data_IF_025348229842
#
_entry.id   IF_025348229842
#
_cell.length_a   1.000
_cell.length_b   1.000
_cell.length_c   1.000
_cell.angle_alpha   90.00
_cell.angle_beta   90.00
_cell.angle_gamma   90.00
#
_symmetry.space_group_name_H-M   'P 1'
#
loop_
_entity.id
_entity.type
_entity.pdbx_description
1 polymer ?
#
# COMPACT_ATOMS: atom_id res chain seq x y z
N UNK A 1 -27.35 15.45 12.19
CA UNK A 1 -26.86 15.39 13.62
C UNK A 1 -26.93 13.68 13.38
N UNK A 2 -26.30 12.80 13.42
CA UNK A 2 -25.96 11.04 13.61
C UNK A 2 -24.88 11.01 14.33
N UNK A 3 -24.97 10.64 14.92
CA UNK A 3 -23.41 9.80 16.35
C UNK A 3 -22.93 8.57 15.70
N UNK A 4 -22.02 8.45 14.85
CA UNK A 4 -21.36 7.06 14.42
C UNK A 4 -20.49 7.05 16.26
N UNK A 5 -20.68 5.98 17.09
CA UNK A 5 -20.25 5.25 18.20
C UNK A 5 -18.80 4.05 17.58
N UNK A 6 -17.65 4.80 17.58
CA UNK A 6 -16.34 3.64 17.40
C UNK A 6 -15.80 3.97 18.69
N UNK A 7 -16.31 2.15 18.56
CA UNK A 7 -16.05 1.37 19.58
C UNK A 7 -14.22 1.41 19.60
N UNK A 8 -13.46 1.85 20.01
CA UNK A 8 -11.74 1.52 20.16
C UNK A 8 -11.85 0.18 20.60
N UNK A 9 -10.97 -0.79 20.47
CA UNK A 9 -10.44 -1.93 20.98
C UNK A 9 -8.70 -2.06 21.15
N UNK A 10 -8.36 -2.12 22.91
CA UNK A 10 -6.99 -1.86 22.73
C UNK A 10 -6.01 -2.85 22.71
N UNK A 11 -4.70 -2.11 22.24
CA UNK A 11 -3.66 -2.87 22.24
C UNK A 11 -3.12 -3.53 23.90
N UNK A 12 -2.62 -4.71 23.82
CA UNK A 12 -1.64 -5.19 25.18
C UNK A 12 -3.03 -6.46 26.06
N UNK A 13 -1.69 -7.50 25.96
CA UNK A 13 -1.68 -8.28 27.04
C UNK A 13 -0.45 -9.30 26.85
N UNK A 14 0.58 -8.89 27.20
CA UNK A 14 1.43 -9.57 27.68
C UNK A 14 1.57 -10.62 28.43
N UNK A 15 1.56 -11.75 28.25
CA UNK A 15 1.74 -13.12 29.29
C UNK A 15 2.60 -14.23 29.02
N UNK A 16 3.72 -14.14 29.79
CA UNK A 16 4.79 -15.25 29.64
C UNK A 16 4.71 -16.79 30.76
N UNK A 17 4.05 -17.45 29.95
CA UNK A 17 4.12 -18.87 31.08
C UNK A 17 4.86 -20.31 29.88
N UNK A 18 6.22 -20.60 30.42
CA UNK A 18 5.94 -21.59 31.44
C UNK A 18 6.49 -22.76 30.57
N UNK A 19 7.01 -23.78 30.07
CA UNK A 19 7.53 -24.61 29.50
C UNK A 19 6.50 -25.81 29.24
N UNK A 20 6.60 -26.68 28.29
CA UNK A 20 6.52 -28.16 28.34
C UNK A 20 6.92 -28.64 26.82
N UNK A 21 8.06 -29.32 26.88
CA UNK A 21 8.56 -29.95 25.35
C UNK A 21 7.78 -31.42 25.11
N UNK A 22 7.27 -30.66 23.92
CA UNK A 22 6.38 -31.62 23.05
C UNK A 22 7.20 -31.80 22.03
N UNK A 23 7.75 -33.00 21.48
CA UNK A 23 8.48 -33.11 20.45
C UNK A 23 7.65 -32.71 19.17
N UNK A 24 8.52 -31.96 18.59
CA UNK A 24 7.36 -31.77 17.29
C UNK A 24 7.72 -32.42 16.05
N UNK A 25 6.97 -33.64 15.52
CA UNK A 25 7.27 -34.24 14.89
C UNK A 25 6.88 -33.52 13.82
N UNK A 26 8.11 -33.24 13.02
CA UNK A 26 8.06 -32.56 11.89
C UNK A 26 6.76 -33.13 10.68
N UNK A 27 6.10 -32.85 10.50
CA UNK A 27 4.95 -33.16 9.20
C UNK A 27 5.25 -32.22 8.37
N UNK A 28 6.37 -33.27 7.15
CA UNK A 28 6.09 -32.84 5.79
C UNK A 28 4.52 -32.63 4.82
N UNK A 29 3.92 -31.74 5.62
CA UNK A 29 2.76 -31.53 4.31
C UNK A 29 2.90 -30.49 3.77
N UNK A 30 3.10 -30.15 2.55
CA UNK A 30 3.54 -28.72 1.83
C UNK A 30 2.68 -28.12 2.53
N UNK A 31 3.11 -26.84 3.68
CA UNK A 31 2.30 -25.92 4.03
C UNK A 31 1.83 -25.42 2.89
N UNK A 32 0.80 -24.60 2.62
CA UNK A 32 -0.02 -23.61 1.57
C UNK A 32 0.44 -22.13 1.92
N UNK A 33 1.12 -22.02 3.05
CA UNK A 33 1.88 -20.43 3.05
C UNK A 33 3.24 -20.53 2.07
N UNK A 34 2.96 -19.48 1.75
CA UNK A 34 4.12 -18.86 0.87
C UNK A 34 4.61 -17.61 1.18
N UNK A 35 6.13 -16.70 1.41
CA UNK A 35 5.81 -15.50 1.27
C UNK A 35 6.42 -14.82 0.83
N UNK A 36 7.49 -13.88 0.24
CA UNK A 36 8.37 -13.19 -0.40
C UNK A 36 9.82 -13.02 -0.53
N UNK A 37 10.76 -13.55 -0.84
CA UNK A 37 11.58 -13.61 -1.17
C UNK A 37 12.63 -12.14 -1.58
N UNK A 38 13.47 -11.53 -1.18
CA UNK A 38 14.57 -10.57 -1.63
C UNK A 38 14.93 -11.01 -2.85
N UNK A 39 14.56 -10.59 -4.39
CA UNK A 39 15.07 -10.70 -5.97
C UNK A 39 16.25 -9.85 -5.92
N UNK A 40 16.67 -9.72 -6.99
CA UNK A 40 17.63 -9.29 -7.62
C UNK A 40 17.01 -7.74 -7.73
N UNK A 41 18.35 -6.83 -7.94
CA UNK A 41 18.27 -5.61 -7.63
C UNK A 41 17.71 -5.11 -9.01
N UNK A 42 16.65 -3.94 -8.80
CA UNK A 42 15.47 -3.72 -10.12
C UNK A 42 15.67 -1.81 -10.11
N UNK A 43 15.67 -1.21 -11.14
CA UNK A 43 16.15 0.31 -11.40
C UNK A 43 14.79 0.82 -10.99
N UNK A 44 14.52 1.57 -9.95
CA UNK A 44 13.52 2.41 -9.59
C UNK A 44 13.92 3.83 -9.16
N UNK A 45 13.40 4.92 -9.75
CA UNK A 45 13.76 6.06 -9.21
C UNK A 45 13.22 6.99 -8.42
N UNK A 46 13.18 7.13 -7.33
CA UNK A 46 12.21 8.44 -6.73
C UNK A 46 12.76 9.21 -6.05
N UNK A 47 11.76 10.70 -6.27
CA UNK A 47 12.38 11.97 -5.40
C UNK A 47 11.28 11.89 -4.18
N UNK A 48 12.20 12.42 -2.86
CA UNK A 48 11.35 12.49 -1.81
C UNK A 48 10.58 14.16 -1.75
N UNK A 49 9.31 14.09 -1.48
CA UNK A 49 8.45 15.17 -1.75
C UNK A 49 8.30 14.99 -0.15
N UNK A 50 7.93 16.36 0.60
CA UNK A 50 6.98 16.86 1.61
C UNK A 50 5.85 17.04 1.42
N UNK A 51 4.61 16.00 1.80
CA UNK A 51 4.05 16.33 1.05
C UNK A 51 2.39 15.95 3.12
N UNK A 52 1.43 16.36 3.12
CA UNK A 52 0.70 16.63 4.24
C UNK A 52 -0.67 15.71 4.26
N UNK A 53 -0.88 14.36 4.79
CA UNK A 53 -2.14 13.72 4.55
C UNK A 53 -3.47 14.66 5.37
N UNK A 54 -4.38 14.35 4.28
CA UNK A 54 -6.09 15.23 4.94
C UNK A 54 -6.23 14.66 6.34
N UNK A 55 -6.00 13.54 6.51
CA UNK A 55 -6.47 12.67 7.33
C UNK A 55 -5.16 11.61 8.04
N UNK A 56 -5.12 11.48 9.58
CA UNK A 56 -4.87 10.63 10.62
C UNK A 56 -5.15 9.17 9.52
N UNK A 57 -6.45 8.76 9.55
CA UNK A 57 -6.78 7.37 9.29
C UNK A 57 -6.88 7.56 7.92
N UNK A 58 -6.56 6.38 7.25
CA UNK A 58 -6.22 5.80 5.89
C UNK A 58 -8.05 6.18 5.41
N UNK A 59 -8.28 7.00 4.07
CA UNK A 59 -9.07 6.95 2.97
C UNK A 59 -9.60 5.49 2.79
N UNK A 60 -8.79 4.42 2.43
CA UNK A 60 -9.16 3.58 2.38
C UNK A 60 -7.97 2.15 2.72
N UNK A 61 -8.46 1.06 2.75
CA UNK A 61 -7.66 0.01 3.13
C UNK A 61 -7.74 -1.14 1.99
N UNK A 62 -6.60 -2.02 1.82
CA UNK A 62 -7.01 -3.06 0.89
C UNK A 62 -6.05 -4.28 1.50
N UNK A 63 -6.20 -5.41 1.65
CA UNK A 63 -6.10 -6.56 1.82
C UNK A 63 -6.09 -7.81 1.17
N UNK A 64 -4.62 -7.98 0.29
CA UNK A 64 -4.98 -9.44 -0.42
C UNK A 64 -4.02 -10.62 0.14
N UNK A 65 -4.40 -11.54 0.29
CA UNK A 65 -4.05 -12.91 0.42
C UNK A 65 -3.27 -13.96 -0.41
N UNK A 66 -2.13 -14.24 0.08
CA UNK A 66 -1.36 -15.37 -1.25
C UNK A 66 -0.98 -16.32 -0.71
N UNK A 67 -1.18 -17.52 -1.75
CA UNK A 67 -1.09 -19.00 -1.29
C UNK A 67 -0.48 -19.50 -2.60
N UNK A 68 -0.43 -20.73 -2.37
CA UNK A 68 0.24 -21.71 -3.15
C UNK A 68 -0.97 -22.67 -3.68
N UNK A 69 -2.29 -22.80 -2.40
CA UNK A 69 -3.28 -22.92 -2.56
C UNK A 69 -4.72 -22.10 -2.79
N UNK A 70 -4.31 -21.92 -4.10
CA UNK A 70 -5.45 -21.26 -4.92
C UNK A 70 -7.42 -21.47 -4.83
N UNK A 71 -7.87 -20.83 -4.11
CA UNK A 71 -9.28 -21.16 -3.65
C UNK A 71 -9.68 -21.15 -5.48
N UNK A 72 -10.73 -22.54 -5.38
CA UNK A 72 -11.42 -22.45 -7.16
C UNK A 72 -13.16 -22.09 -6.83
N UNK A 73 -13.70 -22.26 -7.83
CA UNK A 73 -15.04 -21.51 -7.08
C UNK A 73 -15.85 -20.12 -7.16
N UNK A 74 -14.60 -19.21 -7.04
CA UNK A 74 -15.19 -18.18 -6.57
C UNK A 74 -15.04 -17.15 -7.62
N UNK A 75 -15.71 -15.62 -7.96
CA UNK A 75 -15.05 -14.90 -8.79
C UNK A 75 -14.06 -14.17 -8.81
N UNK A 76 -13.86 -13.77 -10.27
CA UNK A 76 -12.02 -13.37 -10.72
C UNK A 76 -11.89 -11.93 -10.80
N UNK A 77 -11.43 -11.46 -10.57
CA UNK A 77 -10.98 -9.93 -10.92
C UNK A 77 -10.15 -9.81 -11.27
N UNK A 78 -9.17 -8.56 -12.06
CA UNK A 78 -8.16 -8.64 -12.33
C UNK A 78 -7.57 -7.46 -11.99
N UNK A 79 -8.45 -6.41 -11.16
CA UNK A 79 -8.01 -5.41 -9.93
C UNK A 79 -9.20 -4.98 -8.97
N UNK A 80 -8.64 -4.46 -8.36
CA UNK A 80 -9.68 -4.02 -6.76
C UNK A 80 -9.92 -2.43 -6.88
N UNK A 81 -10.86 -2.29 -7.29
CA UNK A 81 -11.54 -0.70 -7.34
C UNK A 81 -12.37 -0.29 -6.25
N UNK A 82 -11.66 0.83 -5.57
CA UNK A 82 -12.34 1.56 -4.74
C UNK A 82 -11.89 3.07 -4.95
N UNK A 83 -13.76 3.65 -4.57
CA UNK A 83 -13.57 4.78 -4.81
C UNK A 83 -12.88 5.23 -6.01
N UNK A 84 -11.68 6.33 -6.11
CA UNK A 84 -10.96 6.45 -6.97
C UNK A 84 -9.49 5.74 -7.62
N UNK A 85 -9.20 4.84 -6.22
CA UNK A 85 -7.92 3.74 -6.98
C UNK A 85 -8.14 2.62 -7.16
N UNK A 86 -7.32 2.30 -7.78
CA UNK A 86 -7.32 0.79 -8.49
C UNK A 86 -6.11 0.10 -7.90
N UNK A 87 -6.51 -0.80 -7.30
CA UNK A 87 -5.38 -1.31 -6.90
C UNK A 87 -5.16 -3.15 -7.93
N UNK A 88 -3.78 -3.26 -8.21
CA UNK A 88 -3.41 -4.88 -8.87
C UNK A 88 -2.26 -5.60 -8.31
N UNK A 89 -1.91 -6.73 -8.46
CA UNK A 89 -0.76 -7.72 -8.56
C UNK A 89 -0.61 -8.12 -9.99
N UNK A 90 0.25 -7.48 -10.25
CA UNK A 90 1.07 -7.95 -11.81
C UNK A 90 2.24 -8.63 -11.68
N UNK A 91 2.04 -9.92 -13.01
CA UNK A 91 3.44 -10.28 -13.10
C UNK A 91 5.25 -9.79 -13.57
N UNK A 92 5.82 -10.15 -13.83
CA UNK A 92 7.10 -9.53 -14.39
C UNK A 92 7.02 -9.12 -15.72
N UNK A 93 5.54 -9.61 -16.36
CA UNK A 93 5.33 -8.79 -17.94
C UNK A 93 4.60 -7.90 -18.00
N UNK A 94 3.57 -7.36 -16.32
CA UNK A 94 2.89 -6.37 -16.20
C UNK A 94 1.30 -6.94 -16.74
N UNK A 95 1.30 -8.23 -16.96
CA UNK A 95 -0.60 -8.61 -16.85
C UNK A 95 -0.53 -9.18 -15.14
N UNK A 96 -1.89 -8.86 -15.69
CA UNK A 96 -2.50 -8.45 -14.34
C UNK A 96 -2.85 -10.22 -13.36
N UNK A 97 -2.15 -10.49 -12.47
CA UNK A 97 -2.55 -11.61 -11.70
C UNK A 97 -4.28 -12.05 -11.35
N UNK A 98 -4.83 -13.21 -11.39
CA UNK A 98 -6.22 -13.46 -11.26
C UNK A 98 -6.23 -12.75 -9.63
N UNK A 99 -7.26 -12.00 -9.15
CA UNK A 99 -7.69 -11.88 -7.79
C UNK A 99 -9.02 -12.56 -7.64
N UNK A 100 -8.83 -13.89 -7.04
CA UNK A 100 -10.22 -14.12 -6.12
C UNK A 100 -10.46 -13.25 -5.16
N UNK A 101 -12.22 -13.05 -5.16
CA UNK A 101 -13.32 -12.21 -4.18
C UNK A 101 -14.22 -13.45 -3.65
N UNK A 102 -14.23 -13.62 -2.11
CA UNK A 102 -15.63 -13.99 -1.48
C UNK A 102 -16.07 -12.38 -0.57
N UNK A 103 -17.27 -12.40 -0.78
CA UNK A 103 -18.04 -11.50 0.13
C UNK A 103 -17.90 -12.27 1.76
N UNK A 104 -17.50 -12.01 2.80
CA UNK A 104 -17.45 -12.23 4.35
C UNK A 104 -19.03 -11.72 4.98
N UNK A 105 -20.13 -12.82 4.87
CA UNK A 105 -21.19 -11.74 5.52
C UNK A 105 -20.84 -11.39 6.91
N UNK A 106 -20.50 -12.08 7.79
CA UNK A 106 -20.35 -12.29 9.24
C UNK A 106 -19.18 -10.59 9.80
N UNK A 107 -18.35 -10.54 8.40
CA UNK A 107 -17.75 -9.50 8.46
C UNK A 107 -17.77 -8.04 8.04
N UNK A 108 -19.18 -8.57 7.18
CA UNK A 108 -19.34 -7.18 5.73
C UNK A 108 -18.68 -7.09 4.88
N UNK A 109 -17.49 -7.48 5.16
CA UNK A 109 -16.43 -7.37 3.69
C UNK A 109 -15.60 -8.27 2.84
N UNK A 110 -15.13 -7.79 1.99
CA UNK A 110 -14.96 -8.62 1.09
C UNK A 110 -13.02 -8.85 0.92
N UNK A 111 -13.26 -10.21 0.76
CA UNK A 111 -11.77 -11.07 1.07
C UNK A 111 -11.16 -11.08 -0.10
N UNK A 112 -9.76 -11.04 0.06
CA UNK A 112 -9.16 -11.24 -1.88
C UNK A 112 -7.93 -12.23 -1.82
N UNK A 113 -8.04 -12.95 -2.32
CA UNK A 113 -6.82 -14.29 -2.86
C UNK A 113 -6.29 -13.77 -3.89
N UNK A 114 -4.78 -14.05 -4.37
CA UNK A 114 -4.19 -14.56 -5.50
C UNK A 114 -3.32 -15.62 -5.07
N UNK A 115 -3.06 -16.46 -6.37
CA UNK A 115 -2.23 -17.45 -6.59
C UNK A 115 -0.48 -16.83 -6.36
N UNK A 116 -0.28 -17.77 -5.28
CA UNK A 116 1.58 -17.33 -5.66
C UNK A 116 2.28 -18.48 -5.90
N UNK A 117 2.76 -18.81 -6.87
CA UNK A 117 4.20 -19.91 -7.41
C UNK A 117 5.16 -19.59 -6.99
N UNK A 118 6.26 -20.45 -5.79
CA UNK A 118 7.42 -20.15 -5.70
C UNK A 118 8.09 -19.66 -6.82
N UNK A 119 8.97 -18.79 -6.90
CA UNK A 119 10.10 -18.61 -8.28
C UNK A 119 9.32 -17.36 -9.17
N UNK A 120 8.49 -17.18 -8.97
CA UNK A 120 7.20 -16.17 -9.98
C UNK A 120 7.65 -14.77 -8.96
N UNK A 121 8.22 -13.32 -9.78
CA UNK A 121 8.40 -12.22 -9.57
C UNK A 121 6.99 -11.52 -9.68
N UNK A 122 6.35 -10.76 -9.41
CA UNK A 122 5.49 -10.10 -9.20
C UNK A 122 5.64 -8.56 -8.59
N UNK A 123 4.23 -7.74 -8.94
CA UNK A 123 4.71 -6.50 -8.63
C UNK A 123 3.44 -5.64 -8.20
N UNK A 124 3.29 -4.82 -7.26
CA UNK A 124 2.14 -4.00 -6.36
C UNK A 124 1.98 -3.09 -7.79
N UNK A 125 0.39 -2.99 -8.45
CA UNK A 125 -0.04 -1.74 -9.25
C UNK A 125 -0.96 -1.19 -8.56
N UNK A 126 -1.22 0.39 -8.36
CA UNK A 126 -2.07 1.28 -7.90
C UNK A 126 -2.36 2.53 -9.26
N UNK A 127 -3.20 2.77 -9.28
CA UNK A 127 -3.57 3.55 -10.32
C UNK A 127 -4.69 4.91 -9.50
N UNK A 128 -4.81 5.86 -9.54
CA UNK A 128 -5.36 7.16 -9.33
C UNK A 128 -5.98 7.35 -10.51
N UNK A 129 -7.48 6.87 -10.79
CA UNK A 129 -8.26 7.95 -11.34
C UNK A 129 -8.82 9.21 -11.39
N UNK A 130 -8.53 9.71 -9.26
CA UNK A 130 -8.99 10.57 -9.27
C UNK A 130 -8.49 12.00 -10.02
N UNK A 131 -9.59 12.81 -10.45
CA UNK A 131 -8.79 14.43 -11.16
C UNK A 131 -7.96 15.15 -10.23
N UNK A 132 -8.11 15.79 -9.26
CA UNK A 132 -7.83 16.53 -8.20
C UNK A 132 -7.04 16.23 -6.95
N UNK A 133 -6.92 14.81 -6.92
CA UNK A 133 -6.24 14.15 -5.77
C UNK A 133 -5.53 13.77 -5.45
N UNK A 134 -4.35 14.00 -4.83
CA UNK A 134 -3.41 12.74 -5.06
C UNK A 134 -2.80 11.75 -3.74
N UNK A 135 -2.96 10.94 -3.86
CA UNK A 135 -2.64 9.88 -2.59
C UNK A 135 -1.35 9.17 -1.92
N UNK A 136 -0.83 9.32 -0.91
CA UNK A 136 -0.18 8.34 -0.43
C UNK A 136 -0.41 7.08 0.20
N UNK A 137 0.19 6.28 -0.61
CA UNK A 137 0.08 4.40 -0.29
C UNK A 137 1.10 4.25 0.58
N UNK A 138 0.55 3.72 1.68
CA UNK A 138 1.63 2.97 2.25
C UNK A 138 1.66 1.92 2.36
N UNK A 139 2.31 0.70 1.34
CA UNK A 139 2.08 -0.77 1.36
C UNK A 139 2.78 -1.73 2.06
N UNK A 140 2.22 -3.01 2.52
CA UNK A 140 3.16 -3.89 2.79
C UNK A 140 3.36 -5.24 2.51
N UNK A 141 4.38 -5.67 2.43
CA UNK A 141 4.39 -7.38 1.79
C UNK A 141 5.28 -8.13 3.09
N UNK A 142 4.24 -9.22 3.60
CA UNK A 142 4.47 -10.02 4.42
C UNK A 142 4.52 -9.25 5.58
N UNK A 143 3.91 -8.30 6.10
CA UNK A 143 3.49 -7.60 7.06
C UNK A 143 4.81 -6.65 7.26
N UNK A 144 6.38 -6.66 6.53
CA UNK A 144 6.97 -5.18 6.23
C UNK A 144 6.72 -4.51 4.99
N UNK A 145 6.88 -3.07 5.57
CA UNK A 145 6.67 -2.01 5.18
C UNK A 145 7.59 -2.39 3.51
N UNK A 146 7.12 -1.74 2.57
CA UNK A 146 7.83 -2.14 0.91
C UNK A 146 9.08 -0.76 1.00
N UNK A 147 9.11 0.20 1.84
CA UNK A 147 9.80 1.39 1.87
C UNK A 147 11.07 1.52 2.57
N UNK A 148 11.30 0.71 3.85
CA UNK A 148 11.90 0.87 5.11
C UNK A 148 11.86 -0.69 5.35
N UNK A 149 11.59 -1.76 5.14
CA UNK A 149 11.71 -2.93 5.65
C UNK A 149 11.23 -3.29 7.00
N UNK A 150 10.83 -2.34 7.63
CA UNK A 150 10.34 -2.84 9.28
C UNK A 150 8.77 -3.11 8.83
N UNK A 151 8.23 -3.90 10.51
CA UNK A 151 7.14 -4.12 10.74
C UNK A 151 6.39 -2.68 9.82
N UNK A 152 4.82 -2.91 9.01
CA UNK A 152 4.36 -2.27 9.03
C UNK A 152 3.64 -1.19 9.81
N UNK A 153 3.26 -0.17 9.59
CA UNK A 153 2.31 0.84 10.30
C UNK A 153 2.09 2.06 9.42
N UNK A 154 0.75 2.44 9.93
CA UNK A 154 0.16 3.81 9.26
C UNK A 154 0.61 4.84 9.36
N UNK A 155 1.44 4.98 10.44
CA UNK A 155 2.25 6.26 10.68
C UNK A 155 3.70 6.48 9.63
N UNK A 156 4.18 5.28 8.79
CA UNK A 156 5.26 5.16 8.05
C UNK A 156 4.38 5.64 6.30
N UNK A 157 6.03 6.43 6.02
CA UNK A 157 5.88 7.17 5.01
C UNK A 157 5.27 6.11 3.62
N UNK A 158 4.82 6.80 2.38
CA UNK A 158 4.30 5.80 1.62
C UNK A 158 5.13 6.51 0.32
N UNK A 159 4.22 5.39 -0.92
CA UNK A 159 4.69 6.28 -1.87
C UNK A 159 3.37 7.24 -2.48
N UNK A 160 3.80 8.28 -3.42
CA UNK A 160 2.85 9.26 -3.77
C UNK A 160 2.07 8.89 -5.40
N UNK A 161 1.22 8.87 -5.58
CA UNK A 161 0.14 8.19 -6.88
C UNK A 161 -0.45 10.22 -6.92
N UNK A 162 0.04 10.80 -8.15
CA UNK A 162 -1.21 11.75 -8.19
C UNK A 162 -2.18 11.52 -9.04
N UNK A 163 -3.16 12.53 -9.05
CA UNK A 163 -3.95 12.56 -9.77
C UNK A 163 -3.72 11.35 -10.99
N UNK A 164 -4.42 10.83 -11.50
CA UNK A 164 -4.51 10.52 -13.05
C UNK A 164 -3.24 9.50 -13.35
N UNK A 165 -1.96 9.37 -12.33
CA UNK A 165 -1.30 8.65 -12.89
C UNK A 165 -1.09 7.52 -12.35
N UNK A 166 -0.49 6.34 -12.11
CA UNK A 166 0.09 4.92 -11.95
C UNK A 166 1.11 4.89 -10.70
N UNK A 167 1.10 3.79 -10.28
CA UNK A 167 2.70 3.92 -9.21
C UNK A 167 2.53 1.87 -9.41
N UNK A 168 3.70 1.72 -9.74
CA UNK A 168 4.49 0.55 -9.64
C UNK A 168 5.09 0.33 -8.63
N UNK A 169 5.33 -0.66 -7.81
CA UNK A 169 6.54 -1.31 -6.94
C UNK A 169 6.69 -2.55 -7.01
N UNK A 170 7.76 -2.80 -7.56
CA UNK A 170 8.61 -3.88 -8.07
C UNK A 170 9.31 -5.00 -7.27
N UNK A 171 9.62 -4.05 -5.55
CA UNK A 171 10.12 -4.40 -5.03
C UNK A 171 10.48 -3.51 -3.25
N UNK A 172 11.10 -4.50 -2.61
CA UNK A 172 11.76 -3.51 -1.37
C UNK A 172 12.22 -2.54 -1.72
N UNK A 173 12.59 -1.31 -1.09
CA UNK A 173 13.58 -0.41 -1.83
C UNK A 173 14.51 -0.76 -0.90
N UNK A 174 15.91 -0.39 -1.46
CA UNK A 174 17.03 -0.34 -0.88
C UNK A 174 17.63 0.91 -0.93
N UNK A 175 17.59 1.91 -1.88
CA UNK A 175 18.01 2.88 -1.85
C UNK A 175 17.38 3.67 -2.75
N UNK A 176 17.78 5.11 -3.29
CA UNK A 176 16.78 6.21 -4.08
C UNK A 176 16.26 5.46 -5.94
N UNK A 177 17.48 4.56 -5.98
CA UNK A 177 17.37 4.42 -7.24
C UNK A 177 17.08 3.05 -7.46
N UNK A 178 17.17 2.08 -6.74
CA UNK A 178 17.15 0.85 -6.47
C UNK A 178 15.98 -0.24 -5.40
N UNK A 179 15.39 -1.37 -6.37
CA UNK A 179 14.79 -1.99 -5.78
C UNK A 179 15.28 -3.56 -5.55
N UNK A 180 15.04 -4.22 -4.55
CA UNK A 180 14.92 -5.56 -4.53
C UNK A 180 13.84 -6.31 -4.83
N UNK A 181 13.67 -6.74 -6.40
CA UNK A 181 12.06 -7.25 -6.79
C UNK A 181 11.29 -8.12 -5.60
N UNK A 182 10.33 -8.42 -5.82
CA UNK A 182 9.45 -8.95 -5.28
C UNK A 182 9.50 -10.50 -5.76
N UNK A 183 9.77 -11.98 -5.45
CA UNK A 183 9.27 -13.13 -5.81
C UNK A 183 9.07 -14.02 -4.84
N UNK A 184 7.45 -14.43 -5.07
CA UNK A 184 7.13 -15.29 -4.35
C UNK A 184 8.28 -16.63 -4.19
N UNK A 185 8.06 -16.91 -2.71
CA UNK A 185 9.19 -17.98 -2.41
C UNK A 185 8.12 -18.93 -0.96
N UNK A 186 8.75 -19.93 -1.20
CA UNK A 186 8.63 -20.53 0.09
C UNK A 186 8.51 -20.12 1.86
N UNK A 187 7.84 -20.47 2.79
CA UNK A 187 7.71 -19.56 4.07
C UNK A 187 9.18 -20.02 4.65
N UNK A 188 10.12 -20.96 4.34
CA UNK A 188 11.45 -21.21 4.89
C UNK A 188 12.55 -20.02 4.09
N UNK A 189 12.23 -19.65 3.15
CA UNK A 189 13.16 -18.61 2.37
C UNK A 189 12.56 -17.44 2.16
N UNK A 190 11.24 -16.76 2.72
CA UNK A 190 10.56 -15.70 2.61
C UNK A 190 11.44 -14.63 3.78
N UNK A 191 11.50 -13.65 3.01
CA UNK A 191 12.39 -12.66 3.59
C UNK A 191 11.92 -12.28 4.97
N UNK A 192 10.66 -11.94 5.43
CA UNK A 192 9.94 -12.11 6.56
C UNK A 192 10.26 -12.75 7.90
N UNK A 193 10.40 -14.21 7.45
CA UNK A 193 10.85 -15.16 8.44
C UNK A 193 12.53 -15.01 8.41
N UNK A 194 13.47 -13.89 7.80
CA UNK A 194 14.60 -14.27 7.83
C UNK A 194 14.76 -12.35 8.52
N UNK A 195 14.03 -11.99 8.49
CA UNK A 195 14.37 -10.58 9.19
C UNK A 195 13.97 -10.41 10.41
N UNK A 196 14.52 -9.63 11.29
CA UNK A 196 14.73 -9.14 12.76
C UNK A 196 13.08 -8.83 13.27
N UNK A 197 12.41 -8.16 12.04
CA UNK A 197 11.06 -7.41 12.13
C UNK A 197 10.38 -8.21 11.55
N UNK A 198 10.47 -9.22 10.91
CA UNK A 198 9.32 -9.57 10.52
C UNK A 198 8.32 -10.87 11.21
N UNK A 199 7.24 -10.83 10.99
CA UNK A 199 6.20 -11.61 11.90
C UNK A 199 5.33 -12.63 10.99
N UNK A 200 6.30 -13.57 11.50
CA UNK A 200 5.62 -15.04 10.52
C UNK A 200 4.01 -15.66 10.82
N UNK A 201 3.60 -14.63 11.47
CA UNK A 201 1.67 -14.51 10.92
C UNK A 201 1.61 -13.80 9.94
N UNK A 202 1.94 -12.78 9.51
CA UNK A 202 1.52 -12.05 8.73
C UNK A 202 2.39 -12.22 7.17
N UNK A 203 2.64 -13.54 6.86
CA UNK A 203 3.34 -14.43 5.91
C UNK A 203 2.11 -14.53 5.00
N UNK A 204 2.48 -14.18 3.45
CA UNK A 204 1.17 -14.25 2.62
C UNK A 204 -0.13 -13.04 2.39
N UNK A 205 0.41 -11.93 3.28
CA UNK A 205 -0.39 -10.57 3.44
C UNK A 205 0.15 -9.40 2.38
N UNK A 206 -0.45 -9.01 1.66
CA UNK A 206 -0.27 -8.17 0.89
C UNK A 206 -1.01 -6.80 1.19
N UNK A 207 -0.74 -5.51 2.18
CA UNK A 207 -1.31 -4.81 2.53
C UNK A 207 -1.33 -3.47 1.99
N UNK A 208 -2.21 -2.68 1.48
CA UNK A 208 -2.24 -1.33 1.20
C UNK A 208 -3.24 -0.33 1.96
N UNK A 209 -3.09 0.73 2.31
CA UNK A 209 -3.44 2.02 3.02
C UNK A 209 -3.25 3.39 2.48
N UNK A 210 -4.28 3.82 1.90
CA UNK A 210 -4.72 5.15 1.06
C UNK A 210 -4.56 6.14 1.72
N UNK A 211 -3.92 7.44 1.96
CA UNK A 211 -4.30 8.82 2.67
C UNK A 211 -4.42 9.30 1.64
N UNK A 212 -5.62 10.16 1.32
CA UNK A 212 -5.68 10.95 0.56
C UNK A 212 -4.79 12.74 1.20
N UNK A 213 -3.58 13.31 0.27
CA UNK A 213 -3.03 14.14 0.71
C UNK A 213 -4.17 15.35 0.72
N UNK A 214 -3.71 16.40 1.48
CA UNK A 214 -3.95 18.01 1.36
C UNK A 214 -3.62 18.51 0.24
N UNK A 215 -5.08 18.64 -0.88
CA UNK A 215 -4.60 19.13 -2.37
C UNK A 215 -3.40 20.35 -2.33
N UNK A 216 -2.89 20.85 -3.61
CA UNK A 216 -1.71 21.67 -3.37
C UNK A 216 -2.89 23.06 -3.22
N UNK A 217 -2.24 23.82 -1.88
CA UNK A 217 -2.52 24.55 -1.02
C UNK A 217 -2.99 26.05 -2.96
N UNK A 218 -4.31 26.07 -3.56
CA UNK A 218 -4.58 26.87 -4.87
C UNK A 218 -3.79 28.05 -4.22
N UNK A 219 -2.65 28.73 -5.10
CA UNK A 219 -2.31 29.52 -5.75
C UNK A 219 -3.07 30.83 -5.40
N UNK A 220 -3.74 30.96 -4.22
CA UNK A 220 -5.28 31.73 -4.34
C UNK A 220 -4.40 33.31 -4.77
N UNK A 221 -5.02 33.83 -5.63
CA UNK A 221 -4.39 34.82 -6.69
C UNK A 221 -5.12 36.09 -5.40
N UNK A 222 -4.36 37.01 -5.34
CA UNK A 222 -4.26 38.32 -3.77
C UNK A 222 -6.00 38.11 -4.08
N UNK A 223 -6.42 39.25 -3.48
CA UNK A 223 -7.85 40.34 -3.61
C UNK A 223 -7.54 41.27 -4.22
N UNK A 224 -8.41 41.47 -5.91
CA UNK A 224 -7.88 42.79 -6.06
C UNK A 224 -8.01 43.92 -5.24
N UNK A 225 -7.12 44.60 -5.52
CA UNK A 225 -7.03 46.06 -4.86
C UNK A 225 -7.73 47.12 -5.42
N UNK A 226 -8.43 47.80 -4.84
CA UNK A 226 -9.24 48.77 -5.54
C UNK A 226 -8.89 50.21 -6.06
N UNK A 227 -6.99 49.76 -6.47
CA UNK A 227 -6.31 50.74 -7.01
C UNK A 227 -6.28 50.77 -8.62
N UNK A 228 -7.63 52.19 -8.86
CA UNK A 228 -7.18 52.06 -10.45
C UNK A 228 -5.83 52.34 -11.43
N UNK A 229 -5.90 51.72 -12.08
CA UNK A 229 -4.32 51.87 -12.90
C UNK A 229 -4.48 53.22 -13.94
N UNK A 230 -3.28 53.66 -14.07
CA UNK A 230 -2.07 53.53 -13.18
C UNK A 230 -2.00 54.61 -12.58
N UNK A 231 -1.92 54.36 -10.99
CA UNK A 231 -1.86 55.72 -9.59
C UNK A 231 -0.70 55.56 -9.32
N UNK A 232 0.54 54.41 -10.02
CA UNK A 232 1.54 54.32 -9.30
C UNK A 232 3.02 54.50 -10.98
N UNK A 233 3.81 55.28 -10.49
CA UNK A 233 4.82 55.96 -11.47
C UNK A 233 5.77 55.37 -12.04
N UNK A 234 5.24 53.46 -12.20
CA UNK A 234 6.23 52.33 -13.15
C UNK A 234 5.16 51.53 -14.52
N UNK A 235 3.97 52.51 -14.52
CA UNK A 235 4.07 51.66 -15.97
C UNK A 235 3.66 50.73 -16.64
N UNK A 236 3.55 49.82 -15.80
CA UNK A 236 4.06 48.30 -16.10
C UNK A 236 2.35 47.70 -15.31
N UNK A 237 1.39 46.77 -16.13
CA UNK A 237 -0.09 46.45 -16.06
C UNK A 237 0.18 45.48 -14.29
N UNK A 238 -0.83 45.48 -13.30
CA UNK A 238 -0.48 44.99 -12.51
C UNK A 238 -1.23 43.38 -12.63
N UNK A 239 -0.04 42.20 -11.65
CA UNK A 239 -0.30 41.04 -12.04
C UNK A 239 -1.69 40.58 -11.89
N UNK A 240 -2.20 39.20 -11.87
CA UNK A 240 -3.72 39.10 -12.09
C UNK A 240 -3.65 38.85 -11.01
N UNK A 241 -5.41 39.13 -10.24
CA UNK A 241 -5.70 39.07 -8.89
C UNK A 241 -7.29 38.49 -8.89
N UNK A 242 -7.84 38.00 -7.58
CA UNK A 242 -9.17 37.53 -7.77
C UNK A 242 -10.29 38.27 -7.39
N UNK A 243 -11.08 38.66 -7.97
CA UNK A 243 -12.46 39.34 -8.07
C UNK A 243 -13.32 39.23 -6.91
#
# INVERSE_FOLDING_TARGET
>A
MSKFKFNAVIVGLFLLLGGCSSGMQSNNGSSSDVGTAWGGDVHSSVQSVSVERADREPAEMVIINYSTQYPSGYDKVYSIRISDLEYAVRDANFNSIPITRRYNASMGQWQYSIPARSGMNYQLYIRNYSHDTNYEIVATVDGLDVLNGKAGSLNHHGYIVNAGDSLAIKGFRKDKHTEAAFQFADVADAYAAHSAQGDVRNIGVIGFAAFALQGKATNTLPPCSSQAFPADNNGYAPPPCRK
#
